data_IF_741106578476
#
_entry.id   IF_741106578476
#
_cell.length_a   1.000
_cell.length_b   1.000
_cell.length_c   1.000
_cell.angle_alpha   90.00
_cell.angle_beta   90.00
_cell.angle_gamma   90.00
#
_symmetry.space_group_name_H-M   'P 1'
#
loop_
_entity.id
_entity.type
_entity.pdbx_description
1 polymer ?
#
# COMPACT_ATOMS: atom_id res chain seq x y z
N UNK A 1 -20.77 25.99 56.43
CA UNK A 1 -20.09 27.23 56.11
C UNK A 1 -19.06 27.63 54.83
N UNK A 2 -19.46 28.78 54.52
CA UNK A 2 -18.36 29.57 53.29
C UNK A 2 -16.95 29.61 53.76
N UNK A 3 -16.00 29.83 52.41
CA UNK A 3 -15.93 30.59 51.48
C UNK A 3 -14.27 30.22 51.31
N UNK A 4 -14.10 30.83 49.85
CA UNK A 4 -13.78 31.87 49.15
C UNK A 4 -13.21 31.46 47.69
N UNK A 5 -13.97 32.48 46.83
CA UNK A 5 -13.25 32.52 45.14
C UNK A 5 -11.66 33.50 45.28
N UNK A 6 -11.22 33.07 44.22
CA UNK A 6 -10.06 34.41 43.59
C UNK A 6 -9.66 33.62 42.34
N UNK A 7 -10.09 33.94 41.33
CA UNK A 7 -9.85 34.63 40.35
C UNK A 7 -8.10 34.26 39.50
N UNK A 8 -8.39 33.60 38.05
CA UNK A 8 -8.26 34.66 37.41
C UNK A 8 -7.16 35.21 36.70
N UNK A 9 -5.81 34.45 35.49
CA UNK A 9 -4.69 34.97 34.89
C UNK A 9 -4.34 34.40 33.32
N UNK A 10 -5.21 35.07 32.52
CA UNK A 10 -4.78 34.39 30.68
C UNK A 10 -3.95 35.35 30.82
N UNK A 11 -2.66 34.30 30.31
CA UNK A 11 -1.60 34.88 29.94
C UNK A 11 -1.41 34.12 27.96
N UNK A 12 -1.86 35.11 27.30
CA UNK A 12 -2.03 34.74 25.87
C UNK A 12 -0.60 35.68 25.39
N UNK A 13 0.33 34.92 25.10
CA UNK A 13 1.36 34.99 24.64
C UNK A 13 1.14 35.08 22.94
N UNK A 14 1.25 36.23 22.44
CA UNK A 14 1.49 36.60 20.83
C UNK A 14 2.58 37.19 20.61
N UNK A 15 3.48 36.52 19.78
CA UNK A 15 4.46 36.99 19.46
C UNK A 15 4.78 36.38 18.16
N UNK A 16 4.18 37.54 17.26
CA UNK A 16 4.24 37.73 15.80
C UNK A 16 5.76 38.30 15.56
N UNK A 17 6.50 37.39 14.87
CA UNK A 17 8.19 37.75 14.30
C UNK A 17 8.20 37.01 13.58
N UNK A 18 8.43 36.90 12.44
CA UNK A 18 8.46 37.91 11.10
C UNK A 18 8.94 37.69 9.83
N UNK A 19 8.54 38.15 8.57
CA UNK A 19 8.80 37.55 7.47
C UNK A 19 10.49 37.64 7.21
N UNK A 20 11.23 36.76 6.76
CA UNK A 20 12.39 36.87 5.80
C UNK A 20 12.42 35.48 5.06
N UNK A 21 12.43 35.57 3.73
CA UNK A 21 12.74 34.84 2.82
C UNK A 21 14.24 34.72 2.34
N UNK A 22 14.69 33.55 2.16
CA UNK A 22 15.78 33.14 2.18
C UNK A 22 15.82 32.13 1.17
N UNK A 23 16.10 32.20 0.14
CA UNK A 23 16.11 31.16 -1.41
C UNK A 23 17.21 30.58 -0.87
N UNK A 24 17.58 29.36 -0.57
CA UNK A 24 18.38 28.60 -0.74
C UNK A 24 17.97 27.14 -1.41
N UNK A 25 18.27 27.04 -2.56
CA UNK A 25 18.40 25.64 -3.00
C UNK A 25 19.07 24.65 -2.01
N UNK A 26 18.07 24.05 -1.24
CA UNK A 26 18.88 22.76 -0.63
C UNK A 26 19.33 21.66 -1.80
N UNK A 27 20.89 21.87 -1.69
CA UNK A 27 22.12 20.57 -2.64
C UNK A 27 21.01 19.29 -2.08
N UNK A 28 20.50 18.12 -2.64
CA UNK A 28 20.32 16.50 -2.34
C UNK A 28 21.63 16.91 -1.86
N UNK A 29 22.16 16.23 -1.22
CA UNK A 29 23.74 15.74 -0.84
C UNK A 29 22.86 14.77 -0.80
N UNK A 30 23.59 13.41 -1.79
CA UNK A 30 23.51 11.87 -2.05
C UNK A 30 23.84 11.10 -0.86
N UNK A 31 24.19 11.63 0.00
CA UNK A 31 24.73 10.70 1.55
C UNK A 31 24.33 9.86 2.29
N UNK A 32 22.81 9.51 2.04
CA UNK A 32 21.38 8.70 2.87
C UNK A 32 21.73 7.87 2.03
N UNK A 33 22.21 6.84 1.32
CA UNK A 33 22.01 5.65 0.19
C UNK A 33 22.60 4.83 1.23
N UNK A 34 22.20 4.30 2.65
CA UNK A 34 22.89 2.89 3.33
C UNK A 34 21.59 2.66 4.30
N UNK A 35 20.97 2.81 3.67
CA UNK A 35 19.43 1.98 4.78
C UNK A 35 18.32 1.23 3.37
N UNK A 36 18.34 -0.14 3.42
CA UNK A 36 17.67 -0.59 1.96
C UNK A 36 15.92 -0.30 1.57
N UNK A 37 16.07 0.20 0.64
CA UNK A 37 14.40 0.20 0.08
C UNK A 37 13.46 0.53 0.79
N UNK A 38 12.88 1.82 1.41
CA UNK A 38 11.73 1.57 2.23
C UNK A 38 10.49 2.08 1.29
N UNK A 39 9.88 0.73 0.67
CA UNK A 39 9.42 0.47 -0.31
C UNK A 39 7.70 1.32 0.62
N UNK A 40 7.19 1.88 -0.22
CA UNK A 40 5.78 2.52 0.26
C UNK A 40 4.93 1.49 0.80
N UNK A 41 4.70 1.11 1.45
CA UNK A 41 3.56 0.25 2.42
C UNK A 41 4.04 0.70 3.56
N UNK A 42 3.48 1.24 4.04
CA UNK A 42 3.94 1.50 5.86
C UNK A 42 3.72 0.69 6.66
N UNK A 43 4.54 -0.21 7.21
CA UNK A 43 4.73 -1.05 8.53
C UNK A 43 4.73 -2.46 7.64
N UNK A 44 4.53 -2.85 6.77
CA UNK A 44 4.90 -4.08 6.16
C UNK A 44 6.06 -5.07 6.47
N UNK A 45 5.94 -5.80 6.49
CA UNK A 45 7.66 -6.60 6.89
C UNK A 45 7.96 -7.11 5.39
N UNK A 46 9.18 -7.62 5.07
CA UNK A 46 9.48 -7.50 3.58
C UNK A 46 8.78 -8.89 2.89
N UNK A 47 8.39 -8.90 2.26
CA UNK A 47 7.39 -10.18 1.29
C UNK A 47 8.78 -11.27 0.72
N UNK A 48 8.28 -12.47 1.14
CA UNK A 48 8.96 -13.80 0.62
C UNK A 48 7.81 -14.14 -0.87
N UNK A 49 8.20 -13.90 -1.83
CA UNK A 49 8.10 -14.41 -3.10
C UNK A 49 7.37 -15.96 -3.12
N UNK A 50 7.96 -17.20 -2.71
CA UNK A 50 7.84 -18.65 -2.91
C UNK A 50 6.91 -18.78 -1.86
N UNK A 51 6.56 -18.02 -0.61
CA UNK A 51 5.18 -18.13 0.33
C UNK A 51 4.40 -17.50 -0.71
N UNK A 52 4.10 -16.33 -0.92
CA UNK A 52 3.26 -15.71 -1.93
C UNK A 52 2.81 -16.48 -2.90
N UNK A 53 3.59 -17.12 -3.50
CA UNK A 53 3.45 -17.65 -4.73
C UNK A 53 2.29 -18.88 -4.32
N UNK A 54 2.89 -19.35 -3.08
CA UNK A 54 1.89 -20.99 -2.54
C UNK A 54 0.45 -20.45 -1.93
N UNK A 55 0.71 -19.00 -1.18
CA UNK A 55 -0.09 -18.31 -1.07
C UNK A 55 -1.82 -18.12 -1.82
N UNK A 56 -0.93 -17.85 -3.21
CA UNK A 56 -1.47 -17.00 -4.33
C UNK A 56 -2.70 -18.17 -4.54
N UNK A 57 -2.17 -19.73 -4.58
CA UNK A 57 -2.98 -20.98 -4.79
C UNK A 57 -3.87 -21.59 -3.90
N UNK A 58 -3.68 -21.10 -2.53
CA UNK A 58 -4.23 -21.44 -1.31
C UNK A 58 -5.43 -20.92 -1.54
N UNK A 59 -6.74 -22.08 -1.13
CA UNK A 59 -8.25 -21.24 -0.86
C UNK A 59 -8.34 -20.61 0.18
N UNK A 60 -8.92 -19.75 0.55
CA UNK A 60 -9.02 -18.51 1.59
C UNK A 60 -10.55 -19.48 2.38
N UNK A 61 -10.29 -19.15 3.79
CA UNK A 61 -11.35 -19.90 4.59
C UNK A 61 -12.87 -19.36 4.53
N UNK A 62 -12.70 -17.57 3.88
CA UNK A 62 -13.78 -16.67 3.82
C UNK A 62 -14.65 -17.47 2.64
N UNK A 63 -14.07 -17.61 1.64
CA UNK A 63 -14.57 -17.75 0.28
C UNK A 63 -14.18 -19.69 -0.87
N UNK A 64 -13.96 -19.85 -0.04
CA UNK A 64 -13.38 -20.94 -0.81
C UNK A 64 -12.29 -20.98 -2.17
N UNK A 65 -11.92 -20.07 -2.13
CA UNK A 65 -11.40 -19.60 -3.67
C UNK A 65 -9.58 -19.04 -3.38
N UNK A 66 -8.84 -19.48 -4.24
CA UNK A 66 -7.64 -18.86 -4.18
C UNK A 66 -7.78 -17.45 -5.02
N UNK A 67 -6.71 -16.88 -5.03
CA UNK A 67 -6.20 -15.74 -5.77
C UNK A 67 -6.15 -15.67 -7.11
N UNK A 68 -5.37 -17.21 -7.58
CA UNK A 68 -5.49 -17.33 -9.03
C UNK A 68 -7.20 -18.32 -9.64
N UNK A 69 -7.87 -17.80 -8.68
CA UNK A 69 -9.37 -18.59 -9.51
C UNK A 69 -9.93 -17.22 -9.91
N UNK A 70 -9.62 -16.09 -9.19
CA UNK A 70 -10.19 -15.06 -10.08
C UNK A 70 -9.54 -14.15 -10.70
N UNK A 71 -8.10 -14.20 -10.58
CA UNK A 71 -7.00 -13.63 -10.95
C UNK A 71 -6.24 -13.85 -12.18
N UNK A 72 -6.60 -15.40 -12.39
CA UNK A 72 -6.03 -16.15 -13.48
C UNK A 72 -4.05 -16.42 -12.77
N UNK A 73 -4.27 -17.69 -14.02
CA UNK A 73 -2.79 -18.12 -13.67
C UNK A 73 -2.06 -16.66 -13.60
N UNK A 74 -0.80 -16.61 -12.40
CA UNK A 74 0.35 -15.57 -12.45
C UNK A 74 -0.49 -14.25 -12.46
N UNK A 75 -1.96 -14.70 -12.24
CA UNK A 75 -2.42 -12.92 -11.91
C UNK A 75 -2.62 -12.69 -13.56
N UNK A 76 -2.18 -12.75 -14.40
CA UNK A 76 -2.34 -12.31 -15.48
C UNK A 76 -3.66 -12.78 -17.03
N UNK A 77 -4.32 -13.48 -16.11
CA UNK A 77 -5.73 -13.73 -17.47
C UNK A 77 -6.59 -14.13 -16.49
N UNK A 78 -7.25 -12.97 -15.85
CA UNK A 78 -8.80 -13.10 -14.83
C UNK A 78 -9.93 -13.83 -15.58
N UNK A 79 -10.60 -14.24 -14.64
CA UNK A 79 -11.96 -15.00 -15.54
C UNK A 79 -12.94 -14.55 -16.24
N UNK A 80 -12.34 -13.09 -16.17
CA UNK A 80 -13.89 -11.72 -16.79
C UNK A 80 -12.78 -10.72 -16.75
N UNK A 81 -13.16 -9.75 -17.75
CA UNK A 81 -12.73 -8.34 -17.78
C UNK A 81 -13.02 -7.63 -16.52
N UNK A 82 -13.63 -7.61 -15.66
CA UNK A 82 -14.12 -7.18 -14.62
C UNK A 82 -13.20 -6.85 -13.49
N UNK A 83 -12.42 -8.40 -13.03
CA UNK A 83 -11.38 -8.92 -12.20
C UNK A 83 -9.98 -8.11 -13.02
N UNK A 84 -9.68 -7.42 -11.88
CA UNK A 84 -8.29 -6.74 -12.30
C UNK A 84 -6.53 -7.31 -12.44
N UNK A 85 -5.88 -7.28 -13.62
CA UNK A 85 -4.87 -8.26 -13.38
C UNK A 85 -3.92 -7.87 -12.18
N UNK A 86 -2.85 -8.59 -11.40
CA UNK A 86 -2.24 -8.48 -10.54
C UNK A 86 -0.73 -8.15 -11.00
N UNK A 87 -0.79 -9.31 -11.94
CA UNK A 87 0.90 -9.27 -12.75
C UNK A 87 1.67 -8.08 -12.78
N UNK A 88 2.46 -8.10 -12.48
CA UNK A 88 3.54 -6.52 -12.75
C UNK A 88 3.35 -5.56 -12.43
N UNK A 89 1.92 -5.45 -11.32
CA UNK A 89 1.87 -4.53 -10.27
C UNK A 89 2.75 -4.17 -9.38
N UNK A 90 2.50 -2.87 -8.94
CA UNK A 90 3.28 -2.39 -8.02
C UNK A 90 3.00 -2.93 -6.58
N UNK A 91 4.12 -3.30 -6.08
CA UNK A 91 4.57 -4.61 -4.79
C UNK A 91 3.69 -3.13 -3.66
N UNK A 92 4.02 -1.88 -3.53
CA UNK A 92 3.22 -0.96 -2.28
C UNK A 92 1.66 -0.56 -3.07
N UNK A 93 1.58 -0.94 -4.28
CA UNK A 93 -0.05 -0.42 -4.73
C UNK A 93 -0.71 -1.98 -4.38
N UNK A 94 -0.03 -3.11 -4.70
CA UNK A 94 -0.93 -4.49 -4.34
C UNK A 94 -1.12 -4.50 -2.40
N UNK A 95 -0.07 -4.49 -1.79
CA UNK A 95 0.10 -4.14 -0.54
C UNK A 95 -0.91 -3.27 0.19
N UNK A 96 -0.94 -2.05 -0.23
CA UNK A 96 -1.92 -1.24 0.21
C UNK A 96 -3.20 -1.34 0.04
N UNK A 97 -3.39 -1.39 -0.80
CA UNK A 97 -4.81 -2.14 -1.69
C UNK A 97 -5.47 -3.42 -0.41
N UNK A 98 -4.83 -4.55 -0.31
CA UNK A 98 -5.03 -5.82 0.10
C UNK A 98 -5.15 -5.20 1.91
N UNK A 99 -4.36 -4.11 2.47
CA UNK A 99 -4.54 -3.96 3.78
C UNK A 99 -5.47 -2.79 3.55
N UNK A 100 -6.24 -1.77 2.94
CA UNK A 100 -7.38 -1.48 3.21
C UNK A 100 -8.66 -2.19 2.96
N UNK A 101 -8.45 -2.96 2.01
CA UNK A 101 -9.80 -4.40 2.26
C UNK A 101 -9.73 -4.69 3.40
N UNK A 102 -8.61 -5.14 4.20
CA UNK A 102 -8.59 -5.94 5.51
C UNK A 102 -8.99 -5.15 6.45
N UNK A 103 -8.81 -3.57 6.09
CA UNK A 103 -9.13 -2.42 7.34
C UNK A 103 -10.64 -1.88 7.04
N UNK A 104 -11.03 -2.14 5.69
CA UNK A 104 -12.29 -1.61 5.64
C UNK A 104 -12.17 0.05 5.06
N UNK A 105 -11.17 0.24 4.74
CA UNK A 105 -10.85 1.45 4.43
C UNK A 105 -11.29 1.61 2.55
N UNK A 106 -11.30 0.59 1.97
CA UNK A 106 -11.41 -0.02 0.56
C UNK A 106 -12.90 -1.17 1.09
N UNK A 107 -13.90 -1.12 0.26
CA UNK A 107 -15.07 -2.09 0.41
C UNK A 107 -15.12 -2.52 -1.33
N UNK A 108 -15.12 -4.00 -0.90
CA UNK A 108 -15.64 -4.70 -1.92
C UNK A 108 -16.17 -5.94 -1.79
N UNK A 109 -17.56 -6.79 -2.24
CA UNK A 109 -18.20 -7.91 -1.01
C UNK A 109 -17.05 -8.96 -1.72
N UNK A 110 -16.72 -8.80 -3.04
CA UNK A 110 -15.36 -10.36 -2.54
C UNK A 110 -14.15 -10.07 -2.10
N UNK A 111 -13.95 -8.81 -2.41
CA UNK A 111 -12.53 -8.70 -1.73
C UNK A 111 -12.31 -7.77 -0.39
N UNK A 112 -13.00 -7.52 0.37
CA UNK A 112 -13.06 -7.42 1.66
C UNK A 112 -13.27 -8.86 2.78
N UNK A 113 -14.20 -10.35 1.81
CA UNK A 113 -13.79 -11.21 2.64
C UNK A 113 -12.60 -11.64 2.43
N UNK A 114 -11.98 -11.74 0.89
CA UNK A 114 -10.44 -12.62 0.79
C UNK A 114 -9.74 -11.99 1.67
N UNK A 115 -9.89 -10.29 2.02
CA UNK A 115 -8.57 -9.96 2.42
C UNK A 115 -8.96 -9.94 3.79
N UNK A 116 -9.61 -9.88 4.16
CA UNK A 116 -10.20 -9.78 5.84
C UNK A 116 -8.96 -10.40 7.34
N UNK A 117 -8.89 -11.58 6.46
CA UNK A 117 -8.27 -13.10 7.63
C UNK A 117 -5.96 -13.09 7.41
N UNK A 118 -6.11 -11.75 6.32
CA UNK A 118 -4.84 -11.75 5.89
C UNK A 118 -3.71 -11.31 6.73
N UNK A 119 -2.90 -11.65 7.50
CA UNK A 119 -1.70 -11.04 8.09
C UNK A 119 -0.70 -10.02 7.67
N UNK A 120 0.24 -8.95 8.02
CA UNK A 120 0.94 -8.45 7.56
C UNK A 120 1.57 -9.14 6.67
N UNK A 121 2.59 -10.10 7.39
CA UNK A 121 3.62 -11.17 6.53
C UNK A 121 2.80 -11.62 5.20
N UNK A 122 1.75 -11.72 5.39
CA UNK A 122 0.72 -12.85 3.81
C UNK A 122 0.32 -11.94 2.99
N UNK A 123 0.31 -10.50 3.26
CA UNK A 123 0.32 -8.97 2.46
C UNK A 123 1.21 -8.61 1.87
N UNK A 124 2.33 -8.88 2.35
CA UNK A 124 3.66 -8.03 2.25
C UNK A 124 4.06 -9.60 0.98
N UNK A 125 3.81 -11.08 1.26
CA UNK A 125 4.36 -12.35 0.27
C UNK A 125 3.38 -12.29 -0.70
N UNK A 126 2.37 -11.62 -0.68
CA UNK A 126 1.41 -11.69 -1.88
C UNK A 126 1.99 -10.69 -2.63
N UNK A 127 1.88 -9.70 -2.32
CA UNK A 127 2.34 -8.38 -3.15
C UNK A 127 3.72 -8.54 -3.96
N UNK A 128 4.49 -8.99 -3.12
CA UNK A 128 6.04 -9.16 -3.54
C UNK A 128 5.91 -10.36 -4.80
N UNK A 129 5.26 -11.41 -4.65
CA UNK A 129 4.96 -12.45 -5.58
C UNK A 129 4.45 -11.99 -7.37
N UNK A 130 3.07 -11.32 -6.61
CA UNK A 130 2.28 -10.60 -7.56
C UNK A 130 3.57 -9.51 -8.64
N UNK A 131 3.70 -8.93 -8.21
CA UNK A 131 4.72 -7.17 -8.74
C UNK A 131 5.89 -7.98 -8.74
N UNK A 132 6.79 -9.22 -8.78
CA UNK A 132 7.18 -10.16 -9.46
C UNK A 132 7.57 -10.45 -10.82
N UNK A 133 5.49 -10.65 -11.30
CA UNK A 133 5.18 -11.52 -12.19
C UNK A 133 5.05 -10.15 -13.11
N UNK A 134 5.53 -10.99 -14.17
CA UNK A 134 5.77 -10.57 -15.48
C UNK A 134 4.22 -9.79 -16.19
N UNK A 135 4.23 -8.73 -16.72
CA UNK A 135 2.86 -8.04 -16.88
C UNK A 135 2.32 -7.64 -17.84
N UNK A 136 1.23 -8.28 -18.24
CA UNK A 136 0.62 -8.21 -19.64
C UNK A 136 -0.36 -6.68 -19.63
N UNK A 137 0.05 -6.33 -18.56
CA UNK A 137 -0.62 -4.62 -18.75
C UNK A 137 -0.10 -4.00 -19.84
N UNK A 138 -0.92 -3.38 -20.34
CA UNK A 138 -0.57 -2.40 -21.92
C UNK A 138 -0.39 -1.11 -21.06
N UNK A 139 1.41 -0.37 -21.24
CA UNK A 139 1.42 0.88 -20.32
C UNK A 139 1.47 1.52 -21.89
N UNK A 140 2.03 2.73 -21.60
CA UNK A 140 2.17 3.84 -22.29
C UNK A 140 3.91 3.92 -23.39
N UNK A 141 4.42 2.84 -22.72
CA UNK A 141 5.71 3.06 -23.94
C UNK A 141 6.02 2.39 -24.56
N UNK A 142 4.59 1.77 -25.61
CA UNK A 142 4.67 0.91 -26.93
C UNK A 142 3.68 2.24 -27.70
N UNK A 143 3.25 3.09 -27.04
CA UNK A 143 2.70 3.94 -28.27
C UNK A 143 2.78 4.86 -28.53
N UNK A 144 3.98 4.96 -28.70
CA UNK A 144 5.25 5.95 -29.97
C UNK A 144 5.57 4.67 -30.36
N UNK A 145 5.79 3.46 -30.36
CA UNK A 145 6.55 2.87 -31.94
C UNK A 145 5.50 2.53 -32.87
N UNK A 146 4.46 3.24 -32.74
CA UNK A 146 3.73 2.91 -34.17
C UNK A 146 3.80 4.11 -35.17
N UNK A 147 4.66 4.47 -35.18
CA UNK A 147 4.68 5.25 -36.72
C UNK A 147 5.57 5.00 -37.75
#
# INVERSE_FOLDING_TARGET
>A
MTNKILAIALLASIALVGCSGGDTPAEHSAADRAEGHTSSSAGLPAGHIASGEKLAQTKGKATGQSCVDCHGAEGNAPIDETYPKLAGQYYDYIAHSLQAYRDGDREHALMSSQAKELTDQQIADLAAYFGSRESKLRDLHDVHSHN
#
